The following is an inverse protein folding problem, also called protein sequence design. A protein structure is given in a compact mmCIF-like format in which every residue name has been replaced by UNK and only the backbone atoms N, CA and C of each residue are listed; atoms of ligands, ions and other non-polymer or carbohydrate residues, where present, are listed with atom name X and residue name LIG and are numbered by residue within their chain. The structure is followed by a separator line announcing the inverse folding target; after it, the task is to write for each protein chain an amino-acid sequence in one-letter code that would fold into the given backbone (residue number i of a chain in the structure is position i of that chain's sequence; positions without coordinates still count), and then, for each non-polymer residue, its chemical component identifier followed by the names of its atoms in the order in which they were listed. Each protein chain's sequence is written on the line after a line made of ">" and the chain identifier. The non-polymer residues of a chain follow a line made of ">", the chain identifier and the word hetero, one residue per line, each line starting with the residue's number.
data_IF_665626843579
#
_entry.id   IF_665626843579
#
_cell.length_a   1.000
_cell.length_b   1.000
_cell.length_c   1.000
_cell.angle_alpha   90.00
_cell.angle_beta   90.00
_cell.angle_gamma   90.00
#
_symmetry.space_group_name_H-M   'P 1'
#
loop_
_entity.id
_entity.type
_entity.pdbx_description
1 polymer ?
#
# COMPACT_ATOMS: atom_id res chain seq x y z
N UNK A 1 -14.21 -6.62 22.56
CA UNK A 1 -13.34 -5.91 21.48
C UNK A 1 -14.43 -6.83 20.14
N UNK A 2 -15.73 -6.13 20.05
CA UNK A 2 -16.66 -6.33 18.82
C UNK A 2 -16.09 -6.62 17.91
N UNK A 3 -16.71 -7.86 16.90
CA UNK A 3 -16.07 -8.36 16.00
C UNK A 3 -16.52 -7.54 14.97
N UNK A 4 -15.46 -6.62 13.95
CA UNK A 4 -15.73 -6.03 12.91
C UNK A 4 -16.79 -6.16 11.85
N UNK A 5 -17.66 -7.62 11.78
CA UNK A 5 -18.62 -8.00 10.63
C UNK A 5 -19.90 -7.65 11.13
N UNK A 6 -20.28 -7.41 11.94
CA UNK A 6 -21.60 -6.63 12.45
C UNK A 6 -21.94 -5.31 11.92
N UNK A 7 -21.01 -4.82 11.38
CA UNK A 7 -21.15 -3.35 11.18
C UNK A 7 -21.40 -3.38 9.50
N UNK A 8 -20.58 -4.35 8.49
CA UNK A 8 -19.92 -4.15 7.29
C UNK A 8 -21.56 -3.99 5.90
N UNK A 9 -22.60 -4.60 6.94
CA UNK A 9 -23.81 -4.40 5.90
C UNK A 9 -24.80 -3.87 6.51
N UNK A 10 -24.29 -2.53 6.84
CA UNK A 10 -25.59 -1.81 7.65
C UNK A 10 -25.21 -0.41 6.25
N UNK A 11 -26.42 0.25 6.66
CA UNK A 11 -27.02 1.76 5.77
C UNK A 11 -25.79 2.90 6.74
N UNK A 12 -25.62 3.37 5.98
CA UNK A 12 -24.80 5.15 6.39
C UNK A 12 -25.20 5.30 7.33
N UNK A 13 -27.16 5.70 7.18
CA UNK A 13 -28.15 5.86 8.33
C UNK A 13 -28.23 4.79 9.42
N UNK A 14 -28.12 3.90 9.53
CA UNK A 14 -28.09 2.75 10.15
C UNK A 14 -27.06 2.70 11.45
N UNK A 15 -25.46 2.86 10.55
CA UNK A 15 -24.43 3.79 11.27
C UNK A 15 -24.86 4.44 11.71
N UNK A 16 -25.16 5.91 11.80
CA UNK A 16 -25.35 6.50 12.23
C UNK A 16 -26.60 6.85 13.98
N UNK A 17 -27.79 5.92 13.65
CA UNK A 17 -28.55 5.72 14.62
C UNK A 17 -27.59 4.93 15.80
N UNK A 18 -26.62 3.62 15.37
CA UNK A 18 -26.19 2.76 16.34
C UNK A 18 -24.91 3.41 17.35
N UNK A 19 -24.02 4.62 16.43
CA UNK A 19 -23.18 5.56 17.24
C UNK A 19 -23.73 6.55 18.08
N UNK A 20 -24.85 7.43 17.23
CA UNK A 20 -25.71 7.68 18.19
C UNK A 20 -26.58 7.10 19.98
N UNK A 21 -27.18 6.14 19.44
CA UNK A 21 -27.49 5.24 20.77
C UNK A 21 -26.65 4.68 21.72
N UNK A 22 -25.24 4.57 21.06
CA UNK A 22 -24.22 4.44 22.10
C UNK A 22 -23.35 5.34 22.51
N UNK A 23 -23.73 6.55 22.25
CA UNK A 23 -23.03 7.76 23.08
C UNK A 23 -23.92 8.54 23.67
N UNK A 24 -25.44 7.51 23.74
CA UNK A 24 -26.35 8.55 24.26
C UNK A 24 -26.25 8.21 25.95
N UNK A 25 -26.34 9.24 26.85
CA UNK A 25 -26.01 8.92 28.10
C UNK A 25 -24.78 9.01 28.58
N UNK A 26 -23.65 9.92 27.81
CA UNK A 26 -22.33 9.06 27.90
C UNK A 26 -21.68 10.96 27.53
N UNK A 27 -20.37 10.89 28.45
CA UNK A 27 -19.78 11.91 28.22
C UNK A 27 -18.32 11.84 27.47
N UNK A 28 -18.69 12.35 25.75
CA UNK A 28 -17.28 11.71 25.06
C UNK A 28 -16.90 12.67 24.16
N UNK A 29 -15.54 12.49 24.12
CA UNK A 29 -14.97 13.08 22.72
C UNK A 29 -14.52 12.34 21.43
N UNK A 30 -14.98 12.97 21.23
CA UNK A 30 -14.72 12.56 19.02
C UNK A 30 -13.82 13.57 18.77
N UNK A 31 -13.08 12.17 17.93
CA UNK A 31 -11.80 13.70 16.82
C UNK A 31 -12.03 12.87 15.57
N UNK A 32 -12.43 14.43 14.47
CA UNK A 32 -12.93 13.69 13.01
C UNK A 32 -11.76 14.73 12.25
N UNK A 33 -10.93 13.26 11.88
CA UNK A 33 -9.94 14.30 11.56
C UNK A 33 -10.23 14.25 9.70
N UNK A 34 -9.38 15.35 9.11
CA UNK A 34 -9.37 15.70 7.79
C UNK A 34 -10.80 16.03 7.14
N UNK A 35 -11.61 16.97 8.14
CA UNK A 35 -12.64 17.26 7.08
C UNK A 35 -12.83 17.90 5.76
N UNK A 36 -12.97 17.56 4.68
CA UNK A 36 -12.72 18.57 3.46
C UNK A 36 -14.02 19.20 2.76
N UNK A 37 -15.22 19.30 3.18
CA UNK A 37 -16.26 19.48 3.01
C UNK A 37 -17.33 19.71 4.08
N UNK A 38 -17.96 21.12 4.12
CA UNK A 38 -18.93 21.03 4.95
C UNK A 38 -20.20 20.04 5.08
N UNK A 39 -20.36 19.50 3.91
CA UNK A 39 -21.36 18.64 3.57
C UNK A 39 -20.56 17.33 4.43
N UNK A 40 -19.66 17.02 4.28
CA UNK A 40 -19.38 15.96 5.49
C UNK A 40 -19.77 15.91 6.78
N UNK A 41 -19.16 17.37 7.24
CA UNK A 41 -19.91 17.79 8.57
C UNK A 41 -21.37 17.69 8.54
N UNK A 42 -22.47 18.24 8.30
CA UNK A 42 -23.73 18.03 8.02
C UNK A 42 -24.04 16.55 8.03
N UNK A 43 -23.31 15.56 7.28
CA UNK A 43 -23.52 13.74 7.27
C UNK A 43 -23.39 13.50 8.30
N UNK A 44 -22.26 13.40 8.98
CA UNK A 44 -21.91 13.10 10.32
C UNK A 44 -22.37 13.50 11.57
N UNK A 45 -22.67 15.29 11.51
CA UNK A 45 -23.48 15.96 13.20
C UNK A 45 -23.91 15.53 13.63
N UNK A 46 -25.34 14.61 13.19
CA UNK A 46 -26.57 14.13 13.69
C UNK A 46 -26.17 12.94 14.49
N UNK A 47 -24.68 11.88 14.22
CA UNK A 47 -24.65 10.73 15.12
C UNK A 47 -23.99 11.25 16.09
N UNK A 48 -23.76 12.30 16.59
CA UNK A 48 -23.60 12.80 17.67
C UNK A 48 -24.50 13.83 19.07
N UNK A 49 -25.16 12.84 19.71
CA UNK A 49 -26.27 13.64 20.56
C UNK A 49 -25.49 14.82 21.67
N UNK A 50 -26.09 15.91 21.57
CA UNK A 50 -26.14 16.69 22.92
C UNK A 50 -26.68 16.77 23.97
N UNK A 51 -26.86 15.61 24.40
CA UNK A 51 -27.84 14.84 26.04
C UNK A 51 -26.81 15.32 27.09
N UNK A 52 -25.66 15.46 27.26
CA UNK A 52 -24.55 15.64 28.55
C UNK A 52 -23.61 16.60 27.94
N UNK A 53 -23.76 17.50 28.78
CA UNK A 53 -23.18 18.89 29.30
C UNK A 53 -21.22 18.30 29.46
N UNK A 54 -20.62 19.05 28.65
CA UNK A 54 -19.30 18.76 28.51
C UNK A 54 -18.56 17.54 27.35
N UNK A 55 -19.39 17.08 26.78
CA UNK A 55 -19.43 16.15 25.73
C UNK A 55 -18.29 17.14 24.17
N UNK A 56 -17.46 16.76 23.88
CA UNK A 56 -16.67 17.47 22.45
C UNK A 56 -16.16 16.84 21.64
N UNK A 57 -16.73 17.65 20.06
CA UNK A 57 -16.05 17.20 19.00
C UNK A 57 -14.24 17.97 18.39
N UNK A 58 -13.41 17.21 18.08
CA UNK A 58 -12.45 18.43 17.66
C UNK A 58 -12.26 17.61 16.13
N UNK A 59 -12.37 18.53 15.23
CA UNK A 59 -12.33 18.66 14.01
C UNK A 59 -11.07 18.93 13.46
N UNK A 60 -10.59 18.55 12.62
CA UNK A 60 -9.08 19.22 12.15
C UNK A 60 -9.43 19.48 10.41
N UNK A 61 -9.08 20.25 9.70
CA UNK A 61 -9.49 20.62 8.39
C UNK A 61 -8.57 21.31 7.90
N UNK A 62 -8.12 21.07 6.47
CA UNK A 62 -7.45 22.32 5.69
C UNK A 62 -8.05 23.12 5.51
N UNK A 63 -9.62 22.68 5.33
CA UNK A 63 -10.56 24.04 4.47
C UNK A 63 -10.53 24.97 6.04
N UNK A 64 -10.52 26.20 5.46
CA UNK A 64 -11.14 27.17 6.69
C UNK A 64 -12.83 27.58 6.93
N UNK A 65 -13.06 27.17 5.49
CA UNK A 65 -14.60 27.40 5.60
C UNK A 65 -14.94 26.26 6.32
N UNK A 66 -14.65 25.06 6.65
CA UNK A 66 -15.30 23.56 7.20
C UNK A 66 -14.85 24.10 8.45
N UNK A 67 -13.90 24.96 9.03
CA UNK A 67 -13.68 24.59 10.44
C UNK A 67 -14.38 26.23 10.68
N UNK A 68 -14.99 26.85 9.85
CA UNK A 68 -15.59 28.35 10.65
C UNK A 68 -17.39 27.58 10.52
N UNK A 69 -17.51 26.78 10.06
CA UNK A 69 -18.99 26.38 9.66
C UNK A 69 -19.63 25.20 11.01
N UNK A 70 -18.42 24.64 10.73
CA UNK A 70 -18.50 23.23 12.15
C UNK A 70 -18.33 23.23 13.47
N UNK A 71 -17.32 25.03 13.37
CA UNK A 71 -17.41 25.12 14.65
C UNK A 71 -18.35 26.01 15.51
N UNK A 72 -18.18 25.85 17.17
CA UNK A 72 -19.29 26.56 17.71
C UNK A 72 -18.43 27.77 18.08
N UNK A 73 -16.95 27.95 18.25
CA UNK A 73 -16.22 28.53 18.51
C UNK A 73 -14.78 28.95 17.95
N UNK A 74 -13.98 30.13 17.82
CA UNK A 74 -13.05 30.59 16.76
C UNK A 74 -12.16 29.41 15.99
N UNK A 75 -11.72 29.07 15.11
CA UNK A 75 -10.98 28.25 14.87
C UNK A 75 -9.87 28.21 15.43
N UNK A 76 -9.07 27.49 15.41
CA UNK A 76 -7.82 27.21 16.42
C UNK A 76 -6.93 27.11 14.81
N UNK A 77 -6.12 28.03 14.43
CA UNK A 77 -4.87 28.28 13.46
C UNK A 77 -3.55 27.33 13.93
N UNK A 78 -3.21 26.08 13.57
CA UNK A 78 -1.99 25.46 14.00
C UNK A 78 -0.53 26.48 13.73
N UNK A 79 0.02 26.82 14.04
CA UNK A 79 1.21 27.34 13.67
C UNK A 79 2.34 26.96 13.00
N UNK A 80 2.74 27.53 11.83
CA UNK A 80 3.60 26.86 11.45
C UNK A 80 5.69 26.73 12.63
N UNK A 81 6.32 25.98 12.07
CA UNK A 81 7.54 25.97 13.14
C UNK A 81 8.30 27.48 12.75
N UNK A 82 8.92 27.81 14.10
CA UNK A 82 9.57 28.83 13.62
C UNK A 82 11.30 28.48 13.25
N UNK A 83 12.22 29.69 13.02
CA UNK A 83 13.04 28.96 12.35
C UNK A 83 13.99 28.12 13.49
N UNK A 84 13.78 28.55 14.44
CA UNK A 84 14.34 27.58 15.75
C UNK A 84 14.15 26.39 15.60
N UNK A 85 12.70 25.80 16.14
CA UNK A 85 11.88 24.66 15.89
C UNK A 85 12.17 23.98 14.57
N UNK A 86 12.58 24.67 13.71
CA UNK A 86 12.60 23.79 12.10
C UNK A 86 14.24 23.59 12.27
N UNK A 87 15.30 24.07 12.34
CA UNK A 87 16.16 24.23 12.75
C UNK A 87 16.25 23.04 13.84
N UNK A 88 16.18 22.57 14.74
CA UNK A 88 15.86 21.17 15.64
C UNK A 88 15.50 20.14 15.05
N UNK A 89 14.16 20.10 14.18
CA UNK A 89 13.90 19.39 13.28
C UNK A 89 14.08 18.58 12.62
N UNK A 90 14.73 19.72 11.86
CA UNK A 90 15.72 19.25 10.87
C UNK A 90 17.59 18.77 11.06
N UNK A 91 17.53 18.97 11.97
CA UNK A 91 18.89 18.09 12.48
C UNK A 91 19.01 17.00 13.65
N UNK A 92 17.68 16.99 14.71
CA UNK A 92 17.55 15.71 14.77
C UNK A 92 17.21 14.61 13.74
N UNK A 93 16.89 15.54 12.33
CA UNK A 93 16.80 14.05 10.97
C UNK A 93 18.13 13.25 11.01
N UNK A 94 18.85 14.78 10.60
CA UNK A 94 19.98 14.45 9.65
C UNK A 94 21.20 13.58 10.81
N UNK A 95 21.40 13.82 11.93
CA UNK A 95 22.72 13.81 13.10
C UNK A 95 21.80 13.17 14.01
N UNK A 96 20.65 12.21 14.23
CA UNK A 96 20.22 11.54 15.01
C UNK A 96 20.63 11.49 16.77
N UNK A 97 21.13 13.10 17.05
CA UNK A 97 21.34 13.13 18.40
C UNK A 97 22.96 13.93 18.28
N UNK A 98 23.59 13.57 17.60
CA UNK A 98 24.79 14.37 17.71
C UNK A 98 25.04 15.51 16.87
N UNK A 99 25.85 16.56 17.22
CA UNK A 99 25.58 17.91 17.14
C UNK A 99 26.03 18.19 15.60
N UNK A 100 25.64 19.06 15.17
CA UNK A 100 25.78 19.66 13.90
C UNK A 100 26.95 20.09 13.51
N UNK A 101 27.93 19.88 12.71
CA UNK A 101 29.16 20.71 12.67
C UNK A 101 29.20 22.41 12.12
N UNK A 102 30.14 23.22 12.57
CA UNK A 102 29.69 24.57 13.07
C UNK A 102 29.48 24.62 11.18
N UNK A 103 30.65 24.31 10.75
CA UNK A 103 30.43 24.75 9.71
C UNK A 103 29.76 24.65 8.26
N UNK A 104 28.22 24.07 8.77
CA UNK A 104 27.32 23.45 8.40
C UNK A 104 26.31 24.44 8.32
N UNK A 105 25.81 24.71 9.95
CA UNK A 105 24.90 25.60 10.51
C UNK A 105 24.38 26.98 9.46
N UNK A 106 25.37 27.33 9.15
CA UNK A 106 24.93 28.68 8.50
C UNK A 106 24.31 28.01 7.23
N UNK A 107 24.51 26.94 6.42
CA UNK A 107 24.07 26.42 4.96
C UNK A 107 22.72 25.87 5.65
N UNK A 108 22.73 24.75 6.53
CA UNK A 108 21.56 23.86 7.13
C UNK A 108 20.57 25.31 7.06
N UNK A 109 20.53 26.31 7.85
CA UNK A 109 19.74 26.87 8.33
C UNK A 109 19.45 27.92 7.48
N UNK A 110 19.86 28.11 6.20
CA UNK A 110 19.39 28.59 4.83
C UNK A 110 18.42 27.49 3.89
N UNK A 111 18.74 26.10 3.71
CA UNK A 111 17.97 25.25 3.41
C UNK A 111 16.56 25.29 3.90
N UNK A 112 16.61 25.16 5.33
CA UNK A 112 15.93 24.83 6.37
C UNK A 112 14.76 26.16 5.89
N UNK A 113 15.52 27.15 5.92
CA UNK A 113 14.34 28.46 5.60
C UNK A 113 13.70 28.56 4.52
N UNK A 114 13.65 27.40 3.21
CA UNK A 114 13.15 27.45 1.97
C UNK A 114 11.96 26.21 2.58
N UNK A 115 11.62 26.06 3.31
CA UNK A 115 10.57 25.18 4.00
C UNK A 115 9.64 25.52 4.52
N UNK A 116 9.74 26.98 4.57
CA UNK A 116 8.62 28.21 5.33
C UNK A 116 7.82 27.15 6.59
N UNK A 117 8.81 26.78 7.63
CA UNK A 117 8.54 25.99 8.69
C UNK A 117 7.55 24.79 8.44
N UNK A 118 7.21 24.02 7.60
CA UNK A 118 6.43 23.49 7.37
C UNK A 118 6.94 22.15 7.85
N UNK A 119 6.11 20.93 8.66
CA UNK A 119 7.33 20.08 9.32
C UNK A 119 7.03 19.30 8.02
N UNK A 120 6.60 18.32 7.15
CA UNK A 120 6.49 17.68 6.07
C UNK A 120 7.79 18.00 5.22
N UNK A 121 7.78 19.04 5.18
CA UNK A 121 8.93 20.14 3.80
C UNK A 121 10.60 19.46 4.50
N UNK A 122 10.18 20.09 5.45
CA UNK A 122 11.94 19.76 6.71
C UNK A 122 11.87 18.40 6.66
N UNK A 123 11.34 17.24 6.68
CA UNK A 123 11.78 16.18 7.12
C UNK A 123 12.04 15.39 5.99
N UNK A 124 11.58 15.69 4.92
CA UNK A 124 11.95 15.29 3.34
C UNK A 124 12.66 15.63 3.38
N UNK A 125 13.44 17.04 3.42
CA UNK A 125 14.26 17.32 2.90
C UNK A 125 15.27 16.93 3.81
N UNK A 126 15.26 17.15 5.07
CA UNK A 126 16.03 16.31 5.85
C UNK A 126 16.82 14.82 5.12
N UNK A 127 15.77 13.95 5.52
CA UNK A 127 15.94 12.71 4.50
C UNK A 127 16.72 13.10 3.46
N UNK A 128 16.72 13.84 2.59
CA UNK A 128 17.33 13.97 1.15
C UNK A 128 19.14 14.42 1.52
N UNK A 129 19.14 15.64 2.10
CA UNK A 129 20.44 15.79 3.07
C UNK A 129 21.16 15.09 3.48
N UNK A 130 20.61 13.96 4.48
CA UNK A 130 20.72 13.13 5.21
C UNK A 130 21.84 11.81 4.31
N UNK A 131 20.84 11.82 3.35
CA UNK A 131 22.05 10.65 2.29
C UNK A 131 23.05 11.08 1.53
N UNK A 132 23.63 12.43 1.30
CA UNK A 132 24.65 13.47 0.80
C UNK A 132 25.67 13.57 1.74
N UNK A 133 27.03 13.67 1.75
CA UNK A 133 27.77 13.81 1.78
C UNK A 133 27.98 15.13 2.84
N UNK A 134 28.49 14.82 4.34
CA UNK A 134 28.35 16.39 5.68
C UNK A 134 29.18 17.17 4.99
N UNK A 135 29.25 17.75 3.64
CA UNK A 135 30.24 18.41 3.01
C UNK A 135 29.68 20.25 2.64
N UNK A 136 30.62 20.94 2.60
CA UNK A 136 30.08 22.50 2.60
C UNK A 136 29.41 21.92 0.99
N UNK A 137 30.34 21.57 -0.20
CA UNK A 137 30.22 21.40 -1.77
C UNK A 137 28.62 21.04 -1.72
N UNK A 138 28.38 19.91 -1.16
CA UNK A 138 26.88 19.10 -1.39
C UNK A 138 25.82 19.76 -1.03
N UNK A 139 26.20 20.39 0.44
CA UNK A 139 24.84 21.52 1.38
C UNK A 139 24.79 22.33 0.53
N UNK A 140 25.67 23.34 -0.34
CA UNK A 140 25.50 24.12 -0.95
C UNK A 140 24.77 24.01 -2.23
N UNK A 141 25.28 23.05 -3.21
CA UNK A 141 24.09 22.23 -4.69
C UNK A 141 22.86 22.11 -3.76
N UNK A 142 22.42 21.71 -2.59
CA UNK A 142 21.46 21.94 -2.35
C UNK A 142 20.44 22.76 -2.04
N UNK A 143 21.20 23.88 -1.50
CA UNK A 143 20.60 25.15 -1.25
C UNK A 143 20.58 25.76 -2.68
N UNK A 144 21.34 25.67 -3.77
CA UNK A 144 21.20 26.27 -4.94
C UNK A 144 19.99 25.57 -5.38
N UNK A 145 20.11 24.01 -5.63
CA UNK A 145 18.73 23.51 -5.74
C UNK A 145 17.20 23.78 -5.09
N UNK A 146 17.23 24.09 -4.28
CA UNK A 146 16.19 24.33 -3.21
C UNK A 146 15.76 25.84 -3.16
N UNK A 147 17.18 26.94 -3.84
CA UNK A 147 16.69 28.28 -3.50
C UNK A 147 15.81 28.72 -5.40
N UNK A 148 16.03 27.67 -6.51
CA UNK A 148 15.45 28.18 -7.64
C UNK A 148 14.30 27.94 -7.23
N UNK A 149 13.37 27.24 -6.29
CA UNK A 149 12.28 26.57 -6.47
C UNK A 149 11.47 28.38 -5.32
N UNK A 150 12.15 29.19 -4.72
CA UNK A 150 11.46 30.37 -3.50
C UNK A 150 11.34 31.29 -4.48
N UNK A 151 11.97 31.90 -6.00
CA UNK A 151 11.82 32.72 -6.62
C UNK A 151 10.40 33.07 -6.66
N UNK A 152 9.09 32.13 -6.79
CA UNK A 152 7.51 31.64 -7.10
C UNK A 152 6.62 31.11 -5.86
N UNK A 153 7.22 31.70 -4.99
CA UNK A 153 6.38 31.24 -3.96
C UNK A 153 6.22 29.67 -3.84
N UNK A 154 7.65 29.24 -3.47
CA UNK A 154 7.36 27.36 -2.73
C UNK A 154 6.67 27.01 -2.16
N UNK A 155 5.75 26.26 -3.63
CA UNK A 155 4.95 25.01 -2.68
C UNK A 155 5.47 24.17 -2.22
N UNK A 156 4.86 23.48 -0.70
CA UNK A 156 5.46 22.14 -0.46
C UNK A 156 5.92 20.98 -1.32
N UNK A 157 5.33 21.29 -2.70
CA UNK A 157 5.07 19.80 -3.77
C UNK A 157 6.50 20.03 -4.32
N UNK A 158 6.86 21.59 -4.61
CA UNK A 158 8.30 22.11 -5.07
C UNK A 158 9.61 20.98 -4.55
N UNK A 159 9.21 20.77 -3.12
CA UNK A 159 10.48 20.31 -2.18
C UNK A 159 9.88 19.10 -2.19
N UNK A 160 9.08 18.21 -2.16
CA UNK A 160 8.69 17.43 -2.30
C UNK A 160 9.05 16.41 -3.98
N UNK A 161 8.94 17.18 -4.87
CA UNK A 161 9.29 17.00 -6.23
C UNK A 161 11.16 16.77 -5.95
N UNK A 162 11.84 17.68 -5.76
CA UNK A 162 12.99 17.82 -5.47
C UNK A 162 13.47 16.41 -4.70
N UNK A 163 12.78 15.98 -3.65
CA UNK A 163 13.59 14.99 -3.01
C UNK A 163 13.11 13.48 -3.80
N UNK A 164 12.25 13.66 -5.14
CA UNK A 164 11.62 12.57 -5.91
C UNK A 164 12.88 12.67 -6.64
N UNK A 165 13.21 13.63 -7.39
CA UNK A 165 14.01 13.85 -8.63
C UNK A 165 15.34 13.43 -8.08
N UNK A 166 15.88 13.75 -7.27
CA UNK A 166 17.05 13.16 -6.41
C UNK A 166 17.11 11.23 -5.51
N UNK A 167 15.53 10.75 -5.85
CA UNK A 167 16.05 9.59 -6.07
C UNK A 167 16.60 8.70 -7.27
N UNK A 168 17.02 7.68 -6.45
CA UNK A 168 18.02 6.81 -7.67
C UNK A 168 17.61 6.16 -8.43
N UNK A 169 17.89 5.82 -9.80
CA UNK A 169 16.29 5.31 -10.80
C UNK A 169 15.93 4.67 -10.10
N UNK A 170 16.57 3.07 -9.30
CA UNK A 170 15.77 1.87 -9.06
C UNK A 170 15.17 2.24 -8.22
N UNK A 171 14.68 3.19 -7.25
CA UNK A 171 13.75 3.41 -6.30
C UNK A 171 12.46 4.16 -7.11
N UNK A 172 12.51 5.19 -8.05
CA UNK A 172 11.45 5.80 -8.89
C UNK A 172 10.13 5.20 -8.81
N UNK A 173 10.51 4.22 -9.79
CA UNK A 173 9.25 3.13 -9.61
C UNK A 173 8.82 2.37 -8.40
N UNK A 174 9.30 2.02 -7.37
CA UNK A 174 9.10 1.57 -6.19
C UNK A 174 8.19 2.79 -5.24
N UNK A 175 8.51 4.32 -5.37
CA UNK A 175 7.92 5.13 -5.23
C UNK A 175 6.56 5.64 -5.56
N UNK A 176 6.99 5.67 -6.96
CA UNK A 176 5.43 5.89 -8.12
C UNK A 176 4.25 5.09 -7.35
N UNK A 177 5.05 3.84 -7.56
CA UNK A 177 3.79 2.84 -7.11
C UNK A 177 3.12 2.60 -5.63
N UNK A 178 3.51 3.84 -5.06
CA UNK A 178 2.81 3.93 -3.65
C UNK A 178 1.79 4.68 -4.38
N UNK A 179 1.64 5.35 -4.92
CA UNK A 179 0.03 6.05 -5.14
C UNK A 179 -0.46 5.63 -5.58
N UNK A 180 -0.39 4.19 -5.44
CA UNK A 180 -2.00 3.09 -6.38
C UNK A 180 -2.65 2.82 -5.33
N UNK A 181 -2.05 3.52 -3.94
CA UNK A 181 -3.04 3.26 -2.20
C UNK A 181 -4.34 3.88 -2.51
N UNK A 182 -5.08 4.35 -2.11
CA UNK A 182 -5.85 5.33 -1.61
C UNK A 182 -5.51 6.07 0.01
N UNK A 183 -5.78 7.21 0.28
CA UNK A 183 -5.21 7.87 1.20
C UNK A 183 -5.88 7.03 3.03
N UNK A 184 -4.87 7.98 3.71
CA UNK A 184 -4.88 6.65 4.72
C UNK A 184 -4.76 5.35 4.59
N UNK A 185 -4.65 4.52 3.68
CA UNK A 185 -4.39 3.23 3.82
C UNK A 185 -3.34 2.64 4.06
N UNK A 186 -3.31 1.14 5.33
CA UNK A 186 -2.22 0.94 6.18
C UNK A 186 -1.81 -0.31 5.30
N UNK A 187 -0.80 0.09 4.65
CA UNK A 187 0.12 -0.80 3.60
C UNK A 187 0.83 -1.50 4.24
N UNK A 188 0.76 -2.77 4.30
CA UNK A 188 1.46 -4.14 4.55
C UNK A 188 2.75 -4.32 3.79
N UNK A 189 4.19 -3.87 4.63
CA UNK A 189 5.15 -3.97 3.58
C UNK A 189 5.34 -5.16 2.82
N UNK A 190 4.43 -6.34 3.54
CA UNK A 190 5.18 -7.43 2.85
C UNK A 190 4.26 -7.97 1.62
N UNK A 191 3.21 -7.40 1.55
CA UNK A 191 2.42 -7.02 0.07
C UNK A 191 3.28 -6.11 -0.85
N UNK A 192 3.57 -4.89 -0.45
CA UNK A 192 4.17 -4.18 -1.22
C UNK A 192 5.83 -4.76 -2.22
N UNK A 193 6.39 -5.26 -1.19
CA UNK A 193 7.54 -6.03 -1.36
C UNK A 193 7.18 -7.03 -2.73
N UNK A 194 5.85 -7.88 -2.35
CA UNK A 194 5.59 -8.73 -3.24
C UNK A 194 5.25 -8.10 -4.73
N UNK A 195 4.39 -6.95 -4.81
CA UNK A 195 4.05 -6.73 -6.19
C UNK A 195 5.26 -6.17 -6.78
N UNK A 196 6.75 -5.12 -5.90
CA UNK A 196 7.37 -4.75 -6.56
C UNK A 196 8.25 -6.08 -7.07
N UNK A 197 8.39 -7.06 -6.87
CA UNK A 197 8.97 -8.18 -7.24
C UNK A 197 8.23 -8.59 -8.31
N UNK A 198 6.68 -8.61 -8.63
CA UNK A 198 5.87 -9.32 -9.69
C UNK A 198 6.11 -8.43 -10.81
N UNK A 199 6.23 -7.20 -10.52
CA UNK A 199 6.35 -5.81 -11.09
C UNK A 199 7.75 -6.04 -12.34
N UNK A 200 8.46 -6.67 -11.55
CA UNK A 200 10.35 -6.65 -12.07
C UNK A 200 10.35 -5.23 -11.56
N UNK A 201 10.56 -4.52 -10.70
CA UNK A 201 11.35 -3.11 -9.97
C UNK A 201 12.46 -4.09 -9.51
N UNK A 202 12.41 -4.82 -8.95
CA UNK A 202 13.68 -5.53 -7.90
C UNK A 202 14.51 -6.51 -8.99
N UNK A 203 15.66 -6.21 -9.04
CA UNK A 203 16.41 -6.63 -9.77
C UNK A 203 17.67 -7.28 -8.75
N UNK A 204 18.14 -8.91 -9.11
CA UNK A 204 19.12 -9.08 -8.01
C UNK A 204 20.63 -8.40 -8.33
N UNK A 205 21.24 -8.55 -7.06
CA UNK A 205 22.20 -7.53 -6.52
C UNK A 205 23.48 -8.73 -6.91
N UNK A 206 24.09 -9.01 -7.96
CA UNK A 206 25.21 -9.72 -7.42
C UNK A 206 26.71 -9.16 -6.99
N UNK A 207 26.30 -9.46 -5.76
CA UNK A 207 27.41 -9.41 -4.77
C UNK A 207 28.63 -9.92 -5.12
N UNK A 208 29.96 -10.05 -5.56
CA UNK A 208 30.87 -10.45 -5.74
C UNK A 208 31.07 -11.84 -5.19
N UNK A 209 31.12 -13.57 -5.84
CA UNK A 209 31.05 -14.45 -5.05
C UNK A 209 30.08 -15.19 -4.58
N UNK A 210 29.26 -15.80 -4.67
CA UNK A 210 29.21 -17.07 -4.49
C UNK A 210 27.36 -16.65 -3.64
N UNK A 211 27.31 -15.27 -3.20
CA UNK A 211 25.80 -14.82 -2.64
C UNK A 211 24.69 -13.79 -3.55
N UNK A 212 24.03 -14.69 -3.54
CA UNK A 212 22.28 -14.17 -4.23
C UNK A 212 21.84 -13.94 -3.35
N UNK A 213 21.57 -12.18 -2.72
CA UNK A 213 20.81 -11.88 -1.91
C UNK A 213 19.21 -11.80 -2.42
N UNK A 214 18.60 -12.55 -1.65
CA UNK A 214 17.07 -12.53 -2.11
C UNK A 214 16.32 -11.56 -2.73
N UNK A 215 15.59 -11.47 -3.80
CA UNK A 215 14.82 -10.23 -3.99
C UNK A 215 14.00 -9.48 -2.95
N UNK A 216 13.60 -10.74 -2.49
CA UNK A 216 12.54 -10.08 -0.72
C UNK A 216 13.27 -8.94 0.19
N UNK A 217 14.64 -9.05 0.60
CA UNK A 217 15.74 -9.04 1.26
C UNK A 217 16.55 -7.76 0.46
N UNK A 218 16.44 -7.52 -0.56
CA UNK A 218 16.98 -5.96 -1.65
C UNK A 218 15.26 -5.01 -1.56
N UNK A 219 13.83 -5.43 -1.54
CA UNK A 219 12.99 -4.99 -1.63
C UNK A 219 12.69 -4.27 -0.29
N UNK A 220 13.11 -5.06 0.64
CA UNK A 220 12.72 -4.68 2.37
C UNK A 220 13.97 -3.83 2.19
N UNK A 221 15.50 -3.54 2.15
CA UNK A 221 16.00 -2.73 1.95
C UNK A 221 15.62 -1.07 1.12
N UNK A 222 15.30 -1.77 -0.11
CA UNK A 222 14.51 -0.51 -0.67
C UNK A 222 13.59 0.21 0.03
N UNK A 223 12.42 -0.53 0.72
CA UNK A 223 11.06 0.42 1.12
C UNK A 223 12.06 1.03 3.09
N UNK A 224 12.92 0.62 3.23
CA UNK A 224 14.02 1.09 4.58
C UNK A 224 14.49 2.95 4.10
N UNK A 225 15.37 2.59 2.63
CA UNK A 225 15.84 3.84 1.94
C UNK A 225 14.48 4.40 1.66
N UNK A 226 13.97 4.58 1.44
CA UNK A 226 12.21 5.12 0.99
C UNK A 226 12.13 5.82 2.42
N UNK A 227 11.76 4.87 3.15
CA UNK A 227 11.50 5.24 4.99
C UNK A 227 12.83 6.28 5.38
N UNK A 228 13.69 6.14 5.47
CA UNK A 228 14.97 7.10 5.66
C UNK A 228 15.12 8.36 5.10
N UNK A 229 14.35 8.67 3.59
CA UNK A 229 14.31 9.59 2.96
C UNK A 229 13.25 10.46 3.29
N UNK A 230 12.15 9.80 4.58
CA UNK A 230 10.63 10.50 5.06
C UNK A 230 9.73 10.53 3.74
N UNK A 231 9.88 9.81 2.68
CA UNK A 231 8.91 9.17 1.64
C UNK A 231 7.34 8.50 1.88
N UNK A 232 8.69 7.34 3.11
CA UNK A 232 7.55 6.47 3.56
C UNK A 232 7.50 6.70 4.96
N UNK A 233 5.87 6.74 5.82
CA UNK A 233 6.03 6.38 7.44
C UNK A 233 5.87 5.24 7.70
N UNK A 234 6.15 4.71 8.81
CA UNK A 234 6.34 3.35 9.39
C UNK A 234 5.41 3.52 10.55
N UNK A 235 4.31 2.95 10.27
CA UNK A 235 3.28 2.50 11.16
C UNK A 235 3.40 1.68 12.29
N UNK A 236 4.11 0.12 11.59
CA UNK A 236 4.20 -0.54 13.04
C UNK A 236 5.71 -1.54 12.32
N UNK A 237 6.53 -1.70 13.54
CA UNK A 237 7.48 -2.61 12.91
C UNK A 237 7.07 -4.13 13.34
N UNK A 238 7.93 -5.21 12.79
CA UNK A 238 8.29 -6.27 13.23
C UNK A 238 8.88 -6.44 14.06
N UNK A 239 8.95 -7.81 14.80
CA UNK A 239 9.53 -8.07 16.33
C UNK A 239 11.32 -8.01 15.49
N UNK A 240 11.52 -8.30 14.34
CA UNK A 240 13.04 -8.17 13.87
C UNK A 240 13.32 -6.77 13.51
N UNK A 241 12.50 -6.05 14.01
CA UNK A 241 12.94 -4.41 13.79
C UNK A 241 12.37 -3.96 12.43
N UNK A 242 11.94 -4.68 11.13
CA UNK A 242 11.73 -4.77 10.16
C UNK A 242 10.95 -3.99 10.26
N UNK A 243 10.06 -3.27 8.81
CA UNK A 243 8.59 -2.20 8.70
C UNK A 243 7.68 -3.65 8.34
N UNK A 244 6.29 -3.61 9.06
CA UNK A 244 5.69 -4.69 9.07
C UNK A 244 4.43 -3.98 8.46
N UNK A 245 4.16 -1.85 8.94
CA UNK A 245 3.15 -1.90 8.31
C UNK A 245 3.54 -0.19 7.88
N UNK A 246 3.69 0.55 6.81
CA UNK A 246 3.72 1.81 6.58
C UNK A 246 2.56 2.50 6.00
N UNK A 247 2.75 3.82 5.88
CA UNK A 247 1.89 4.84 5.04
C UNK A 247 2.83 5.63 4.25
N UNK A 248 1.84 6.46 3.48
CA UNK A 248 2.58 7.76 2.88
C UNK A 248 1.35 8.79 3.11
N UNK A 249 1.96 9.94 3.65
CA UNK A 249 1.56 11.53 3.36
C UNK A 249 1.01 11.54 2.32
N UNK A 250 -0.77 12.26 2.06
CA UNK A 250 -1.45 12.46 1.14
C UNK A 250 -0.49 13.04 -0.11
N UNK A 251 -0.01 14.77 0.45
CA UNK A 251 0.75 15.23 -0.60
C UNK A 251 1.86 14.69 -0.97
N UNK A 252 2.49 13.17 -0.39
CA UNK A 252 3.62 12.61 -1.22
C UNK A 252 2.98 11.51 -1.68
N UNK A 253 1.60 11.11 -1.98
CA UNK A 253 0.95 10.67 -2.42
C UNK A 253 0.53 10.99 -3.97
N UNK A 254 0.03 12.19 -3.71
CA UNK A 254 -0.50 12.99 -4.89
C UNK A 254 0.90 13.32 -5.92
N UNK A 255 1.85 13.68 -5.37
CA UNK A 255 3.43 13.80 -5.76
C UNK A 255 3.36 12.29 -6.45
N UNK A 256 3.18 10.84 -5.96
CA UNK A 256 3.29 10.04 -6.74
C UNK A 256 2.17 9.63 -7.79
N UNK A 257 0.98 10.09 -7.63
CA UNK A 257 0.12 10.50 -8.78
C UNK A 257 0.50 11.32 -9.76
N UNK A 258 0.97 12.65 -9.59
CA UNK A 258 1.13 13.26 -10.75
C UNK A 258 2.42 12.93 -11.55
N UNK A 259 3.25 12.48 -11.06
CA UNK A 259 4.45 12.40 -11.55
C UNK A 259 4.49 10.93 -12.13
N UNK A 260 3.17 10.27 -11.88
CA UNK A 260 2.75 9.05 -12.60
C UNK A 260 2.15 9.25 -14.12
N UNK A 261 1.58 10.30 -13.77
CA UNK A 261 0.39 10.79 -15.56
C UNK A 261 1.71 11.28 -15.93
N UNK A 262 2.50 12.07 -15.22
CA UNK A 262 3.34 12.44 -16.15
C UNK A 262 4.75 11.44 -17.39
N UNK A 263 4.97 10.54 -16.57
CA UNK A 263 5.76 9.46 -16.95
C UNK A 263 4.80 7.90 -17.85
N UNK A 264 3.42 8.49 -17.66
CA UNK A 264 2.58 7.10 -18.70
C UNK A 264 2.89 6.09 -17.77
N UNK A 265 3.22 6.08 -15.69
CA UNK A 265 3.33 4.97 -15.30
C UNK A 265 2.34 4.14 -14.60
N UNK A 266 1.11 5.08 -14.25
CA UNK A 266 -0.35 4.42 -13.22
C UNK A 266 -1.42 5.86 -14.09
N UNK A 267 -2.47 5.04 -13.64
CA UNK A 267 -3.27 5.89 -13.49
C UNK A 267 -4.68 5.38 -12.49
N UNK A 268 -4.97 6.59 -11.96
CA UNK A 268 -6.19 6.19 -10.84
C UNK A 268 -7.34 6.62 -11.18
N UNK A 269 -7.79 6.01 -10.80
CA UNK A 269 -9.53 5.93 -11.24
C UNK A 269 -10.62 5.91 -10.28
N UNK A 270 -11.50 6.87 -10.01
CA UNK A 270 -12.45 7.52 -8.93
C UNK A 270 -13.91 6.71 -9.88
N UNK A 271 -14.68 6.83 -9.13
CA UNK A 271 -16.23 6.61 -9.75
C UNK A 271 -16.33 7.81 -10.27
N UNK A 272 -16.02 9.10 -10.32
CA UNK A 272 -16.09 10.12 -10.81
C UNK A 272 -15.86 10.15 -12.79
N UNK A 273 -15.12 9.25 -12.96
CA UNK A 273 -14.17 8.89 -14.20
C UNK A 273 -13.70 8.03 -14.57
N UNK A 274 -14.08 6.66 -14.20
CA UNK A 274 -14.23 5.31 -14.61
C UNK A 274 -14.68 4.91 -16.09
N UNK A 275 -15.66 5.81 -15.73
CA UNK A 275 -17.19 5.23 -17.22
C UNK A 275 -16.23 6.21 -18.46
N UNK A 276 -15.29 6.89 -18.09
CA UNK A 276 -14.69 7.97 -19.20
C UNK A 276 -12.93 7.50 -19.56
N UNK A 277 -12.60 6.22 -19.24
CA UNK A 277 -11.30 5.79 -19.08
C UNK A 277 -11.26 4.82 -20.36
N UNK A 278 -10.59 5.57 -21.82
CA UNK A 278 -10.54 5.03 -22.99
C UNK A 278 -9.31 4.88 -23.08
N UNK A 279 -8.56 4.79 -22.33
CA UNK A 279 -6.95 5.06 -22.63
C UNK A 279 -6.60 3.36 -22.29
N UNK A 280 -6.22 2.34 -23.86
CA UNK A 280 -5.81 1.40 -23.65
C UNK A 280 -4.53 0.82 -23.74
N UNK A 281 -3.59 1.92 -23.39
CA UNK A 281 -2.19 1.90 -23.35
C UNK A 281 -1.65 1.72 -22.04
N UNK A 282 -2.67 2.22 -21.00
CA UNK A 282 -2.36 2.13 -19.49
C UNK A 282 -1.81 0.89 -19.06
N UNK A 283 -0.77 0.83 -18.54
CA UNK A 283 0.35 0.06 -17.68
C UNK A 283 -0.30 -0.28 -16.40
N UNK A 284 -0.58 0.65 -15.28
CA UNK A 284 -0.82 -0.14 -14.42
C UNK A 284 -2.54 1.13 -14.29
N UNK A 285 -3.01 0.38 -13.01
CA UNK A 285 -4.88 1.11 -12.82
C UNK A 285 -4.69 0.47 -11.87
N UNK A 286 -5.30 1.45 -10.45
CA UNK A 286 -5.66 1.77 -9.52
C UNK A 286 -7.18 2.14 -9.77
N UNK A 287 -8.04 1.53 -9.09
CA UNK A 287 -9.48 1.50 -9.03
C UNK A 287 -10.21 2.05 -7.54
N UNK A 288 -10.80 2.94 -7.43
CA UNK A 288 -11.42 3.18 -6.31
C UNK A 288 -12.56 3.53 -6.37
N UNK A 289 -13.53 2.83 -6.05
CA UNK A 289 -14.92 2.93 -6.51
C UNK A 289 -15.55 2.57 -5.11
N UNK A 290 -16.94 3.18 -4.78
CA UNK A 290 -18.09 2.83 -3.85
C UNK A 290 -19.08 1.65 -4.27
N UNK A 291 -18.95 1.50 -6.12
CA UNK A 291 -20.07 0.86 -6.83
C UNK A 291 -19.94 -0.97 -6.45
N UNK A 292 -21.05 -1.20 -6.38
CA UNK A 292 -21.29 -2.34 -5.89
C UNK A 292 -20.74 -3.88 -7.22
N UNK A 293 -21.05 -3.47 -8.47
CA UNK A 293 -20.62 -4.05 -9.76
C UNK A 293 -19.59 -2.89 -10.61
N UNK A 294 -18.83 -3.33 -11.20
CA UNK A 294 -17.82 -3.07 -12.07
C UNK A 294 -17.94 -3.43 -13.26
N UNK A 295 -18.36 -3.54 -14.50
CA UNK A 295 -18.60 -3.91 -15.70
C UNK A 295 -17.35 -3.04 -16.61
N UNK A 296 -16.25 -3.72 -16.70
CA UNK A 296 -15.53 -2.86 -17.85
C UNK A 296 -16.10 -2.96 -19.45
N UNK A 297 -16.12 -2.20 -20.14
CA UNK A 297 -17.05 -1.78 -21.39
C UNK A 297 -16.23 -2.38 -22.27
N UNK A 298 -16.57 -2.36 -23.66
CA UNK A 298 -15.50 -2.53 -24.72
C UNK A 298 -14.00 -1.64 -24.98
N UNK A 299 -13.90 -0.78 -24.40
CA UNK A 299 -12.66 -0.36 -23.78
C UNK A 299 -11.59 -0.56 -23.50
N UNK A 300 -11.51 -1.61 -23.18
CA UNK A 300 -10.53 -2.40 -22.48
C UNK A 300 -10.26 -3.63 -23.13
N UNK A 301 -10.53 -3.55 -24.40
CA UNK A 301 -10.63 -5.34 -24.87
C UNK A 301 -9.03 -5.28 -25.40
N UNK A 302 -8.15 -4.74 -25.69
CA UNK A 302 -6.76 -4.75 -25.87
C UNK A 302 -6.07 -4.21 -24.54
N UNK A 303 -6.06 -4.16 -23.62
CA UNK A 303 -5.62 -3.30 -22.61
C UNK A 303 -4.59 -4.17 -22.27
N UNK A 304 -3.05 -2.41 -22.39
CA UNK A 304 -1.72 -3.20 -22.30
C UNK A 304 -1.23 -3.04 -20.35
N UNK A 305 -2.58 -3.19 -19.69
CA UNK A 305 -2.16 -3.11 -18.11
C UNK A 305 -1.79 -4.23 -17.69
N UNK A 306 -0.84 -4.21 -16.76
CA UNK A 306 0.20 -4.79 -16.23
C UNK A 306 0.04 -5.02 -14.79
N UNK A 307 -0.56 -4.24 -14.32
CA UNK A 307 -1.10 -4.31 -12.81
C UNK A 307 -2.29 -3.69 -12.74
N UNK A 308 -3.59 -4.20 -11.79
CA UNK A 308 -5.01 -3.79 -11.72
C UNK A 308 -4.70 -4.35 -9.78
N UNK A 309 -5.23 -3.08 -9.36
CA UNK A 309 -5.37 -2.83 -8.04
C UNK A 309 -7.38 -2.40 -8.67
N UNK A 310 -8.16 -2.80 -7.38
CA UNK A 310 -9.27 -2.23 -6.72
C UNK A 310 -9.81 -2.49 -5.62
N UNK A 311 -9.80 -1.28 -4.80
CA UNK A 311 -10.15 -0.79 -3.24
C UNK A 311 -11.20 -0.58 -3.32
N UNK A 312 -12.49 -0.52 -2.35
CA UNK A 312 -14.00 -0.50 -2.45
C UNK A 312 -14.71 -1.73 -2.22
N UNK A 313 -16.22 -1.66 -1.76
CA UNK A 313 -16.55 -2.76 -1.41
C UNK A 313 -17.35 -3.04 -3.24
N UNK A 314 -16.89 -4.37 -3.22
CA UNK A 314 -17.69 -4.48 -4.76
C UNK A 314 -17.33 -6.36 -4.76
N UNK A 315 -18.08 -6.30 -5.88
CA UNK A 315 -18.30 -7.75 -6.58
C UNK A 315 -17.81 -7.70 -7.40
N UNK A 316 -16.58 -8.35 -7.88
CA UNK A 316 -16.48 -8.56 -9.48
C UNK A 316 -16.38 -10.14 -10.38
N UNK A 317 -17.02 -10.30 -10.88
CA UNK A 317 -17.06 -11.30 -11.91
C UNK A 317 -15.73 -11.62 -12.54
N UNK A 318 -14.72 -12.34 -12.49
CA UNK A 318 -13.58 -12.85 -12.84
C UNK A 318 -13.35 -12.85 -13.99
N UNK A 319 -14.60 -13.64 -14.73
CA UNK A 319 -14.47 -13.45 -16.51
C UNK A 319 -14.28 -12.28 -17.07
N UNK A 320 -15.00 -11.13 -16.42
CA UNK A 320 -14.79 -9.65 -17.13
C UNK A 320 -13.42 -9.03 -17.33
N UNK A 321 -12.64 -9.56 -16.01
CA UNK A 321 -11.38 -9.24 -16.01
C UNK A 321 -10.56 -10.34 -16.78
N UNK A 322 -10.38 -11.49 -16.79
CA UNK A 322 -9.42 -12.23 -17.04
C UNK A 322 -9.39 -11.89 -18.89
N UNK A 323 -10.86 -11.38 -19.29
CA UNK A 323 -11.06 -11.04 -21.12
C UNK A 323 -10.54 -9.85 -21.43
N UNK A 324 -10.50 -9.02 -20.52
CA UNK A 324 -9.57 -7.87 -21.09
C UNK A 324 -8.29 -7.56 -20.33
N UNK A 325 -7.51 -7.93 -19.66
CA UNK A 325 -6.38 -8.19 -19.23
C UNK A 325 -5.13 -9.28 -19.17
N UNK A 326 -5.04 -9.94 -20.02
CA UNK A 326 -4.39 -10.75 -20.73
C UNK A 326 -2.87 -10.63 -20.60
N UNK A 327 -2.21 -9.48 -20.15
CA UNK A 327 -0.63 -8.89 -20.22
C UNK A 327 -0.60 -8.46 -18.69
N UNK A 328 -1.59 -8.95 -17.96
CA UNK A 328 -1.93 -9.07 -16.23
C UNK A 328 -0.55 -9.54 -15.49
N UNK A 329 0.83 -9.01 -14.50
CA UNK A 329 1.14 -9.30 -13.83
C UNK A 329 0.80 -9.34 -12.73
N UNK A 330 0.08 -8.54 -12.43
CA UNK A 330 -0.74 -7.95 -10.67
C UNK A 330 -1.68 -7.82 -10.79
N UNK A 331 -2.68 -8.75 -10.33
CA UNK A 331 -3.74 -8.42 -9.88
C UNK A 331 -3.95 -8.59 -8.31
N UNK A 332 -4.17 -7.48 -7.94
CA UNK A 332 -3.91 -6.87 -6.05
C UNK A 332 -5.61 -6.54 -5.82
N UNK A 333 -6.34 -7.30 -5.91
CA UNK A 333 -7.65 -7.10 -5.36
C UNK A 333 -8.40 -8.53 -4.55
N UNK A 334 -9.21 -8.54 -4.03
CA UNK A 334 -10.29 -9.26 -3.08
C UNK A 334 -11.27 -9.67 -4.29
N UNK A 335 -11.09 -10.73 -4.79
CA UNK A 335 -12.20 -11.45 -6.07
C UNK A 335 -12.93 -12.58 -5.50
N UNK A 336 -14.48 -12.08 -5.14
CA UNK A 336 -15.30 -13.36 -4.77
C UNK A 336 -15.36 -13.80 -6.29
N UNK A 337 -15.41 -15.00 -6.26
CA UNK A 337 -15.88 -16.45 -7.20
C UNK A 337 -16.90 -17.52 -7.17
N UNK A 338 -17.91 -17.61 -7.07
CA UNK A 338 -18.65 -18.45 -6.86
C UNK A 338 -18.70 -19.86 -7.76
N UNK A 339 -18.42 -19.82 -9.12
CA UNK A 339 -18.45 -20.18 -10.52
C UNK A 339 -17.43 -20.62 -11.02
N UNK A 340 -16.59 -21.44 -10.99
CA UNK A 340 -15.34 -21.83 -12.32
C UNK A 340 -15.78 -22.34 -13.03
N UNK A 341 -16.56 -21.46 -14.56
CA UNK A 341 -16.75 -22.18 -15.92
C UNK A 341 -15.49 -22.62 -16.17
N UNK A 342 -15.95 -23.49 -17.38
CA UNK A 342 -14.76 -23.35 -18.32
C UNK A 342 -14.21 -22.21 -19.54
N UNK A 343 -14.94 -21.51 -19.62
CA UNK A 343 -14.29 -20.42 -20.00
C UNK A 343 -13.63 -19.72 -19.06
N UNK A 344 -14.07 -19.18 -17.69
CA UNK A 344 -12.81 -18.84 -17.17
C UNK A 344 -11.48 -19.75 -16.80
N UNK A 345 -11.61 -20.79 -16.93
CA UNK A 345 -10.37 -21.64 -16.87
C UNK A 345 -9.95 -21.50 -18.37
N UNK A 346 -10.46 -21.53 -19.62
CA UNK A 346 -9.70 -21.36 -20.64
C UNK A 346 -9.08 -19.59 -21.13
N UNK A 347 -9.51 -18.52 -20.14
CA UNK A 347 -9.23 -17.88 -19.88
C UNK A 347 -7.80 -17.74 -19.37
N UNK A 348 -8.04 -18.17 -17.95
CA UNK A 348 -6.68 -18.19 -16.80
C UNK A 348 -5.54 -18.74 -17.80
N UNK A 349 -5.47 -19.94 -18.72
CA UNK A 349 -4.63 -20.02 -19.39
C UNK A 349 -3.87 -19.31 -20.43
N UNK A 350 -4.28 -18.36 -20.32
CA UNK A 350 -3.70 -16.99 -21.35
C UNK A 350 -3.44 -16.14 -20.54
N UNK A 351 -3.27 -15.91 -19.10
CA UNK A 351 -2.59 -15.28 -18.68
C UNK A 351 -1.56 -15.64 -18.46
N UNK A 352 -0.28 -16.03 -19.18
CA UNK A 352 0.67 -16.48 -19.25
C UNK A 352 2.05 -15.47 -18.25
N UNK A 353 1.40 -14.14 -18.46
CA UNK A 353 3.12 -12.98 -17.74
C UNK A 353 2.31 -12.79 -15.91
N UNK A 354 1.23 -13.49 -15.66
CA UNK A 354 0.57 -13.51 -13.94
C UNK A 354 1.57 -13.89 -13.40
N UNK A 355 1.95 -13.23 -12.09
CA UNK A 355 3.03 -13.37 -11.12
C UNK A 355 2.52 -13.18 -9.93
N UNK A 356 1.50 -12.03 -9.53
CA UNK A 356 0.56 -12.01 -7.99
C UNK A 356 -0.68 -12.22 -8.72
N UNK A 357 -1.31 -12.85 -7.90
CA UNK A 357 -2.93 -13.44 -8.05
C UNK A 357 -3.25 -13.72 -6.67
N UNK A 358 -4.45 -12.64 -6.13
CA UNK A 358 -4.39 -13.14 -4.76
C UNK A 358 -6.25 -13.17 -5.35
N UNK A 359 -6.73 -14.26 -5.00
CA UNK A 359 -8.31 -14.66 -5.20
C UNK A 359 -8.97 -14.98 -4.34
N UNK A 360 -10.17 -14.66 -3.65
CA UNK A 360 -11.42 -15.84 -2.72
C UNK A 360 -12.20 -16.90 -3.72
N UNK A 361 -12.20 -17.86 -3.49
CA UNK A 361 -12.62 -18.89 -4.23
C UNK A 361 -13.75 -20.15 -3.74
N UNK A 362 -14.83 -20.62 -4.04
CA UNK A 362 -15.33 -21.61 -3.16
C UNK A 362 -14.12 -22.64 -3.30
N UNK A 363 -13.80 -23.21 -4.64
CA UNK A 363 -13.15 -24.20 -5.16
C UNK A 363 -11.92 -23.95 -5.73
N UNK A 364 -10.74 -23.92 -5.58
CA UNK A 364 -9.29 -23.71 -6.38
C UNK A 364 -9.18 -24.65 -7.93
N UNK A 365 -9.41 -24.12 -9.04
CA UNK A 365 -9.49 -25.42 -10.18
C UNK A 365 -8.03 -25.53 -10.59
N UNK A 366 -8.44 -26.75 -11.11
CA UNK A 366 -6.94 -27.40 -11.70
C UNK A 366 -6.22 -26.79 -12.72
N UNK A 367 -7.24 -25.46 -13.35
CA UNK A 367 -5.99 -24.83 -14.45
C UNK A 367 -5.71 -23.37 -13.82
N UNK A 368 -5.42 -23.33 -12.23
CA UNK A 368 -4.45 -22.52 -11.66
C UNK A 368 -2.66 -22.86 -12.07
N UNK A 369 -2.41 -24.47 -12.67
CA UNK A 369 -1.51 -24.88 -12.65
C UNK A 369 -0.75 -24.34 -14.19
N UNK A 370 -2.03 -24.02 -15.17
CA UNK A 370 -1.34 -23.40 -16.37
C UNK A 370 -0.30 -21.70 -16.22
N UNK A 371 -0.66 -21.22 -14.85
CA UNK A 371 -0.12 -19.74 -14.27
C UNK A 371 1.48 -20.13 -14.22
N UNK A 372 2.13 -20.42 -14.96
CA UNK A 372 3.59 -21.13 -14.82
C UNK A 372 4.78 -19.65 -14.35
N UNK A 373 4.26 -19.05 -14.47
CA UNK A 373 5.37 -17.77 -13.88
C UNK A 373 4.84 -17.07 -12.55
N UNK A 374 3.86 -17.47 -11.78
CA UNK A 374 3.13 -17.51 -10.59
C UNK A 374 3.73 -17.40 -9.62
N UNK A 375 4.66 -15.96 -8.98
CA UNK A 375 5.23 -15.74 -8.14
C UNK A 375 4.83 -16.11 -6.75
N UNK A 376 3.19 -15.42 -6.53
CA UNK A 376 2.86 -15.85 -5.31
C UNK A 376 1.04 -15.51 -5.69
N UNK A 377 0.86 -16.92 -4.45
CA UNK A 377 -0.47 -17.05 -4.96
C UNK A 377 -0.63 -16.74 -3.35
N UNK A 378 -1.87 -16.45 -3.50
CA UNK A 378 -2.80 -15.91 -1.99
C UNK A 378 -4.28 -16.25 -2.32
N UNK A 379 -4.72 -17.61 -1.81
CA UNK A 379 -6.22 -17.97 -2.11
C UNK A 379 -6.91 -18.31 -0.65
N UNK A 380 -8.09 -17.27 -0.52
CA UNK A 380 -8.81 -17.42 0.78
C UNK A 380 -10.18 -18.93 0.41
N UNK A 381 -10.52 -19.76 0.52
CA UNK A 381 -11.35 -20.53 0.12
C UNK A 381 -11.75 -21.99 0.91
N UNK A 382 -12.67 -22.35 0.47
CA UNK A 382 -13.39 -23.53 1.02
C UNK A 382 -13.94 -24.92 0.20
N UNK A 383 -12.80 -25.70 0.65
CA UNK A 383 -12.94 -27.35 -0.53
C UNK A 383 -11.58 -28.06 -0.68
N UNK A 384 -11.24 -28.29 -2.12
CA UNK A 384 -10.48 -29.04 -2.21
C UNK A 384 -9.21 -27.92 -3.05
N UNK A 385 -7.83 -28.95 -2.72
CA UNK A 385 -6.69 -28.06 -3.57
C UNK A 385 -6.30 -29.33 -4.55
N UNK A 386 -6.15 -28.75 -5.87
CA UNK A 386 -5.62 -29.76 -6.53
C UNK A 386 -4.33 -30.16 -6.59
N UNK A 387 -3.38 -31.15 -6.54
CA UNK A 387 -2.31 -31.34 -6.69
C UNK A 387 -1.35 -31.18 -7.64
N UNK A 388 -1.80 -30.39 -8.52
CA UNK A 388 -0.89 -29.37 -9.94
C UNK A 388 -0.82 -28.47 -9.21
N UNK A 389 -0.95 -27.81 -7.82
CA UNK A 389 -0.25 -26.48 -7.20
C UNK A 389 0.90 -26.68 -6.81
N UNK A 390 1.65 -28.04 -6.98
CA UNK A 390 3.05 -27.97 -6.81
C UNK A 390 3.79 -27.98 -7.81
N UNK A 391 3.32 -28.22 -9.15
CA UNK A 391 3.68 -28.20 -10.62
C UNK A 391 4.59 -26.54 -10.45
N UNK A 392 4.29 -25.29 -10.03
CA UNK A 392 4.63 -23.87 -10.39
C UNK A 392 5.64 -24.16 -9.73
N UNK A 393 6.57 -24.08 -10.26
CA UNK A 393 8.03 -24.43 -10.11
C UNK A 393 8.43 -22.49 -10.00
N UNK A 394 7.96 -21.33 -10.36
CA UNK A 394 8.28 -19.97 -9.86
C UNK A 394 7.63 -19.69 -8.66
N UNK A 395 6.93 -20.22 -8.07
CA UNK A 395 6.39 -20.21 -6.67
C UNK A 395 7.22 -19.77 -5.74
N UNK A 396 7.29 -18.50 -5.03
CA UNK A 396 7.91 -17.73 -4.00
C UNK A 396 7.31 -17.82 -2.92
N UNK A 397 6.30 -17.57 -3.22
CA UNK A 397 4.78 -17.31 -2.22
C UNK A 397 3.52 -18.52 -1.94
N UNK A 398 3.22 -18.86 -1.33
CA UNK A 398 2.28 -19.70 -1.30
C UNK A 398 1.18 -19.35 0.08
N UNK A 399 0.19 -18.95 0.07
CA UNK A 399 -1.21 -18.64 1.32
C UNK A 399 -2.34 -19.26 0.60
N UNK A 400 -2.68 -20.25 1.79
CA UNK A 400 -4.31 -21.04 1.63
C UNK A 400 -4.62 -20.93 3.01
N UNK A 401 -5.65 -19.86 2.98
CA UNK A 401 -6.42 -19.57 3.83
C UNK A 401 -8.19 -20.26 4.05
N UNK A 402 -8.81 -20.88 5.14
CA UNK A 402 -10.00 -21.44 5.07
C UNK A 402 -9.88 -22.88 5.37
N UNK A 403 -10.95 -23.58 5.22
CA UNK A 403 -11.06 -24.62 5.29
C UNK A 403 -10.97 -25.47 4.28
N UNK A 404 -9.94 -26.72 4.00
CA UNK A 404 -9.85 -27.24 2.92
C UNK A 404 -8.78 -28.65 3.33
N UNK A 405 -8.76 -29.45 2.24
CA UNK A 405 -7.75 -30.84 2.42
C UNK A 405 -6.62 -30.51 1.01
N UNK A 406 -5.50 -30.19 1.86
CA UNK A 406 -4.11 -30.15 1.07
C UNK A 406 -3.93 -31.91 0.59
N UNK A 407 -3.66 -31.64 -0.96
CA UNK A 407 -2.86 -33.18 -1.43
C UNK A 407 -1.89 -33.65 -0.69
N UNK A 408 -2.14 -34.32 0.24
CA UNK A 408 -0.95 -35.59 0.69
C UNK A 408 0.18 -36.10 -0.52
N UNK A 409 -0.52 -36.28 -1.18
CA UNK A 409 0.30 -37.06 -2.43
C UNK A 409 1.32 -35.92 -3.31
N UNK A 410 2.42 -36.01 -3.18
CA UNK A 410 3.65 -35.29 -3.14
C UNK A 410 4.17 -35.77 -4.12
N UNK A 411 4.05 -35.66 -5.50
CA UNK A 411 5.25 -36.07 -6.40
C UNK A 411 6.22 -36.14 -6.08
N UNK A 412 6.98 -37.12 -5.52
CA UNK A 412 8.24 -37.22 -5.23
C UNK A 412 9.52 -36.83 -6.24
N UNK A 413 9.14 -36.63 -7.11
CA UNK A 413 9.94 -35.50 -8.04
C UNK A 413 9.88 -34.14 -8.02
N UNK A 414 8.83 -33.33 -7.66
CA UNK A 414 8.49 -32.28 -7.83
C UNK A 414 8.95 -31.14 -6.62
N UNK A 415 10.63 -30.95 -6.31
CA UNK A 415 10.49 -29.95 -5.58
C UNK A 415 10.54 -28.60 -6.20
N UNK A 416 9.63 -27.46 -5.13
CA UNK A 416 9.61 -26.27 -5.14
C UNK A 416 10.95 -25.75 -4.91
N UNK A 417 11.59 -25.39 -5.75
CA UNK A 417 13.08 -24.58 -4.93
C UNK A 417 12.72 -23.02 -4.64
N UNK A 418 11.93 -22.32 -4.85
CA UNK A 418 11.92 -21.04 -5.10
C UNK A 418 11.04 -20.43 -3.28
N UNK A 419 10.26 -21.63 -2.84
CA UNK A 419 9.52 -21.44 -1.98
C UNK A 419 10.10 -20.60 -0.48
N UNK A 420 9.83 -19.55 -0.55
CA UNK A 420 10.14 -18.70 0.79
C UNK A 420 9.24 -18.62 1.79
N UNK A 421 7.90 -18.62 1.31
CA UNK A 421 6.68 -18.43 2.27
C UNK A 421 5.75 -18.92 2.12
N UNK A 422 5.34 -19.93 3.48
CA UNK A 422 3.88 -20.99 2.77
C UNK A 422 3.20 -20.37 4.41
N UNK A 423 1.66 -20.06 3.79
CA UNK A 423 0.69 -20.00 5.19
C UNK A 423 -0.60 -21.06 4.56
N UNK A 424 -0.78 -21.70 5.98
CA UNK A 424 -1.53 -22.12 6.03
C UNK A 424 -2.77 -22.23 7.12
N UNK A 425 -4.14 -22.37 6.92
CA UNK A 425 -4.75 -22.41 7.51
C UNK A 425 -5.58 -23.42 7.86
N UNK A 426 -6.24 -24.26 9.19
CA UNK A 426 -7.16 -25.16 9.29
C UNK A 426 -6.53 -26.54 8.88
N UNK A 427 -4.90 -26.92 9.06
CA UNK A 427 -4.64 -28.02 9.10
C UNK A 427 -4.38 -28.93 10.26
N UNK A 428 -4.16 -30.05 9.65
CA UNK A 428 -3.90 -31.33 11.26
C UNK A 428 -1.99 -30.71 11.05
N UNK A 429 -1.54 -30.71 12.44
CA UNK A 429 -0.19 -31.03 13.07
C UNK A 429 0.38 -31.86 11.71
N UNK A 430 -0.24 -33.03 11.82
CA UNK A 430 0.41 -34.05 11.34
C UNK A 430 0.39 -34.19 10.03
N UNK A 431 -0.41 -33.45 9.07
CA UNK A 431 -0.62 -32.80 7.51
C UNK A 431 0.40 -31.78 7.35
N UNK A 432 0.62 -30.82 8.56
CA UNK A 432 2.06 -30.28 8.48
C UNK A 432 3.05 -31.00 8.82
N UNK A 433 3.28 -31.43 9.40
CA UNK A 433 4.96 -31.97 9.90
C UNK A 433 4.89 -33.29 8.68
N UNK A 434 3.41 -33.85 7.95
CA UNK A 434 4.39 -34.41 6.55
C UNK A 434 4.54 -33.94 5.65
N UNK A 435 4.11 -32.70 5.69
CA UNK A 435 4.52 -31.71 4.28
C UNK A 435 5.61 -31.35 4.20
N UNK A 436 6.31 -30.98 5.85
CA UNK A 436 7.79 -30.32 5.96
C UNK A 436 8.80 -31.53 5.57
N UNK A 437 8.27 -32.57 6.42
CA UNK A 437 9.66 -33.41 6.44
C UNK A 437 9.82 -34.05 4.82
N UNK A 438 8.80 -33.65 3.84
CA UNK A 438 8.56 -34.10 2.21
C UNK A 438 9.67 -33.81 1.59
N UNK A 439 10.59 -32.70 1.91
CA UNK A 439 12.10 -31.98 1.51
C UNK A 439 11.73 -31.33 0.55
N UNK A 440 10.51 -30.80 -0.16
CA UNK A 440 9.91 -30.43 -1.25
C UNK A 440 10.20 -28.44 -1.15
N UNK A 441 10.43 -28.06 0.21
CA UNK A 441 11.27 -26.81 0.16
C UNK A 441 12.22 -26.82 0.48
N UNK A 442 13.31 -26.60 -0.06
CA UNK A 442 14.60 -26.21 0.17
C UNK A 442 14.63 -25.35 0.74
N UNK A 443 14.23 -23.86 0.46
CA UNK A 443 14.06 -22.92 0.55
C UNK A 443 13.11 -22.15 1.76
N UNK A 444 12.61 -22.93 2.17
CA UNK A 444 11.49 -22.20 2.97
C UNK A 444 11.96 -21.44 4.14
N UNK A 445 11.50 -19.90 4.03
CA UNK A 445 11.91 -19.08 5.35
C UNK A 445 11.03 -18.92 6.15
N UNK A 446 10.00 -18.98 5.64
CA UNK A 446 8.71 -18.20 6.58
C UNK A 446 7.88 -19.17 6.70
N UNK A 447 7.14 -19.75 7.89
CA UNK A 447 6.14 -20.86 7.99
C UNK A 447 4.60 -19.54 8.63
N UNK A 448 3.54 -19.43 7.99
CA UNK A 448 2.02 -18.90 8.79
C UNK A 448 1.40 -19.90 8.94
N UNK A 449 0.94 -20.34 10.57
CA UNK A 449 -0.02 -21.53 10.85
C UNK A 449 -0.69 -20.68 11.06
N UNK A 450 -2.22 -20.75 11.08
CA UNK A 450 -3.82 -20.22 11.67
C UNK A 450 -4.45 -20.97 12.11
N UNK A 451 -4.61 -21.89 12.86
CA UNK A 451 -5.71 -22.83 13.55
C UNK A 451 -6.79 -22.30 13.17
N UNK A 452 -7.88 -23.00 12.93
CA UNK A 452 -9.26 -22.79 12.61
C UNK A 452 -9.48 -23.01 14.06
N UNK A 453 -10.14 -21.68 14.69
CA UNK A 453 -10.98 -21.93 15.88
C UNK A 453 -12.31 -22.51 15.63
N UNK A 454 -12.39 -23.60 15.19
CA UNK A 454 -14.13 -24.52 15.47
C UNK A 454 -13.74 -24.68 16.90
N UNK A 455 -14.52 -23.88 17.88
CA UNK A 455 -15.31 -24.59 19.07
C UNK A 455 -16.78 -24.15 19.18
#
# INVERSE_FOLDING_TARGET
>A
MSSTTEFEDLSEEELKKKVAEWLKGKKYLVVLDDIWTTQVWDEVKGAFPDEQRGSRILITSRNKEVAHYAGTASPYYLPILNEDESWELFTKKIFLGEECPSYLEPLGRSIVKTCGGLPLAIVVLAGLVAKKEKSQREWSRIKELSWHLTEDKTEVMDILKLSYDNLPGRLKPCFLYLGIYPEDYKIRARDLIKYWIAEGFIQPQKTGIADTTELEDVADFYLDELVDRSLVQVAERRSDGGVKTCRIHDLIRDLCISESKSDKFMEVCTDSNIDTISNTNLRRLSIRTKREFLVFGNTFHKSRTRSMFIFGYYRMYLVHVLKNFKLARVLGFDMYESVWSNSVCRDFKRMIHLRYLRIEVRHLPACISSLWNLETLHVTYSGKVSSKIWTLKRLRHLYLMGTYNLPLVLPKANRIENLQSLGLEGQTPQQIISLLNSGIFPRLRKLALKCSNYF
#
